data_IF_678471427252
#
_entry.id   IF_678471427252
#
_cell.length_a   1.000
_cell.length_b   1.000
_cell.length_c   1.000
_cell.angle_alpha   90.00
_cell.angle_beta   90.00
_cell.angle_gamma   90.00
#
_symmetry.space_group_name_H-M   'P 1'
#
loop_
_entity.id
_entity.type
_entity.pdbx_description
1 polymer ?
#
# COMPACT_ATOMS: atom_id res chain seq x y z
N UNK A 1 8.38 13.54 -24.82
CA UNK A 1 7.30 12.90 -24.00
C UNK A 1 7.89 11.68 -22.89
N UNK A 2 8.29 11.66 -22.22
CA UNK A 2 8.56 10.45 -21.22
C UNK A 2 7.47 10.91 -19.77
N UNK A 3 5.95 9.93 -19.81
CA UNK A 3 5.25 10.31 -19.02
C UNK A 3 5.23 8.59 -18.04
N UNK A 4 5.41 8.58 -16.79
CA UNK A 4 5.14 7.33 -16.10
C UNK A 4 3.78 7.25 -15.71
N UNK A 5 3.65 5.76 -16.32
CA UNK A 5 2.04 5.44 -15.44
C UNK A 5 2.35 4.44 -14.64
N UNK A 6 2.80 4.65 -13.70
CA UNK A 6 3.25 3.86 -12.51
C UNK A 6 1.58 4.32 -11.56
N UNK A 7 0.51 5.19 -12.09
CA UNK A 7 -0.21 5.51 -11.64
C UNK A 7 -1.56 4.24 -11.72
N UNK A 8 -1.10 3.48 -12.42
CA UNK A 8 -2.38 2.60 -12.67
C UNK A 8 -2.97 1.31 -11.61
N UNK A 9 -1.58 1.09 -10.58
CA UNK A 9 -1.85 1.19 -9.16
C UNK A 9 -2.23 1.10 -8.05
N UNK A 10 -1.95 2.51 -8.23
CA UNK A 10 -2.57 3.41 -6.57
C UNK A 10 -3.32 3.95 -7.01
N UNK A 11 -4.28 3.35 -7.92
CA UNK A 11 -5.29 4.62 -8.02
C UNK A 11 -7.13 4.40 -8.12
N UNK A 12 -7.39 3.51 -7.06
CA UNK A 12 -8.52 4.07 -6.22
C UNK A 12 -8.33 3.41 -5.03
N UNK A 13 -8.49 4.42 -4.09
CA UNK A 13 -8.96 4.37 -2.48
C UNK A 13 -10.30 5.09 -2.19
N UNK A 14 -11.06 3.63 -2.35
CA UNK A 14 -12.34 3.81 -1.79
C UNK A 14 -12.55 3.39 -0.28
N UNK A 15 -12.48 4.34 0.22
CA UNK A 15 -12.94 3.50 1.90
C UNK A 15 -13.99 3.85 1.90
N UNK A 16 -15.14 3.24 2.06
CA UNK A 16 -16.86 2.97 2.75
C UNK A 16 -16.66 2.77 4.22
N UNK A 17 -16.03 3.48 4.80
CA UNK A 17 -16.67 3.62 6.18
C UNK A 17 -17.80 2.67 6.59
N UNK A 18 -18.01 1.93 6.95
CA UNK A 18 -19.00 0.84 7.81
C UNK A 18 -18.52 0.58 9.08
N UNK A 19 -19.48 1.27 9.74
CA UNK A 19 -20.03 1.65 10.88
C UNK A 19 -18.94 0.85 12.04
N UNK A 20 -18.06 1.52 13.03
CA UNK A 20 -18.02 0.96 14.61
C UNK A 20 -17.95 -0.33 14.87
N UNK A 21 -17.10 -1.19 14.87
CA UNK A 21 -16.73 -1.76 15.69
C UNK A 21 -15.50 -1.50 16.18
N UNK A 22 -15.77 -1.75 17.69
CA UNK A 22 -14.86 -1.19 18.82
C UNK A 22 -14.12 -1.90 19.05
N UNK A 23 -13.11 -2.18 18.18
CA UNK A 23 -12.24 -3.01 18.39
C UNK A 23 -10.81 -2.41 19.52
N UNK A 24 -10.87 -3.30 20.51
CA UNK A 24 -10.36 -3.05 22.11
C UNK A 24 -9.11 -3.02 21.16
N UNK A 25 -8.10 -1.64 21.24
CA UNK A 25 -6.89 -1.06 21.57
C UNK A 25 -6.22 -1.84 22.79
N UNK A 26 -5.40 -3.32 22.35
CA UNK A 26 -4.82 -4.30 23.17
C UNK A 26 -3.68 -2.92 23.30
N UNK A 27 -3.19 -2.35 24.32
CA UNK A 27 -1.82 -1.19 24.49
C UNK A 27 -0.83 -2.52 24.63
N UNK A 28 0.35 -2.93 23.51
CA UNK A 28 1.55 -3.92 24.16
C UNK A 28 1.53 -5.09 23.38
N UNK A 29 1.15 -5.67 21.70
CA UNK A 29 1.76 -5.90 20.87
C UNK A 29 3.32 -5.62 20.39
N UNK A 30 4.17 -6.32 21.61
CA UNK A 30 5.33 -6.92 20.88
C UNK A 30 6.02 -7.27 20.21
N UNK A 31 5.16 -8.15 19.36
CA UNK A 31 5.35 -9.49 18.94
C UNK A 31 5.37 -8.90 16.84
N UNK A 32 6.09 -9.40 15.91
CA UNK A 32 5.85 -8.96 14.34
C UNK A 32 4.71 -9.50 13.96
N UNK A 33 3.97 -8.92 13.16
CA UNK A 33 2.94 -9.76 12.42
C UNK A 33 3.34 -9.74 11.27
N UNK A 34 2.68 -11.06 10.73
CA UNK A 34 3.12 -11.37 9.36
C UNK A 34 1.79 -11.19 7.98
N UNK A 35 1.77 -11.22 6.84
CA UNK A 35 1.04 -11.29 6.39
C UNK A 35 1.21 -11.61 4.89
N UNK A 36 0.37 -12.50 3.96
CA UNK A 36 0.39 -12.44 2.70
C UNK A 36 -0.07 -11.35 1.88
N UNK A 37 0.25 -10.90 0.58
CA UNK A 37 -0.52 -10.33 -0.31
C UNK A 37 -0.58 -10.81 -1.31
N UNK A 38 -1.46 -10.99 -2.10
CA UNK A 38 -1.78 -11.54 -3.35
C UNK A 38 -2.78 -10.31 -4.43
N UNK A 39 -1.74 -10.01 -4.97
CA UNK A 39 -2.03 -8.95 -6.31
C UNK A 39 -2.95 -9.28 -7.81
N UNK A 40 -3.87 -9.58 -7.95
CA UNK A 40 -3.96 -9.82 -9.20
C UNK A 40 -4.14 -8.94 -10.73
N UNK A 41 -3.68 -8.58 -11.65
CA UNK A 41 -4.06 -7.82 -12.65
C UNK A 41 -4.72 -8.34 -13.99
N UNK A 42 -5.80 -8.23 -14.16
CA UNK A 42 -6.10 -8.49 -15.69
C UNK A 42 -6.38 -7.02 -16.59
N UNK A 43 -5.66 -7.09 -17.39
CA UNK A 43 -5.87 -6.48 -19.01
C UNK A 43 -6.74 -7.00 -19.95
N UNK A 44 -7.65 -6.21 -20.10
CA UNK A 44 -8.73 -6.74 -21.12
C UNK A 44 -8.85 -5.63 -22.65
N UNK A 45 -8.82 -6.04 -23.81
CA UNK A 45 -9.27 -5.54 -24.94
C UNK A 45 -10.79 -6.09 -25.34
N UNK A 46 -11.82 -5.35 -24.89
CA UNK A 46 -13.28 -5.96 -25.23
C UNK A 46 -13.24 -6.49 -27.03
N UNK A 47 -13.97 -7.55 -27.27
CA UNK A 47 -14.62 -7.83 -28.99
C UNK A 47 -14.81 -6.97 -29.77
N UNK A 48 -15.45 -5.89 -29.11
CA UNK A 48 -15.98 -4.73 -29.70
C UNK A 48 -15.20 -3.47 -29.42
N UNK A 49 -13.90 -3.76 -29.27
CA UNK A 49 -12.90 -2.45 -29.61
C UNK A 49 -12.47 -2.31 -30.83
N UNK A 50 -12.38 -1.10 -31.01
CA UNK A 50 -11.75 -0.61 -32.39
C UNK A 50 -10.39 -0.43 -32.30
N UNK A 51 -9.50 -0.44 -30.85
CA UNK A 51 -8.08 -0.39 -31.01
C UNK A 51 -7.73 -1.33 -30.69
N UNK A 52 -6.01 -1.68 -30.55
CA UNK A 52 -5.17 -2.38 -30.27
C UNK A 52 -4.62 -1.81 -29.35
N UNK A 53 -4.08 -2.54 -27.69
CA UNK A 53 -3.70 -2.00 -26.79
C UNK A 53 -2.50 -2.43 -26.83
N UNK A 54 -1.24 -1.43 -27.07
CA UNK A 54 0.33 -2.01 -27.57
C UNK A 54 1.18 -1.34 -26.20
N UNK A 55 0.95 -2.64 -25.19
CA UNK A 55 1.89 -2.17 -24.03
C UNK A 55 3.24 -1.75 -24.08
N UNK A 56 2.82 -0.76 -23.18
CA UNK A 56 4.02 0.21 -22.85
C UNK A 56 5.00 -0.87 -21.94
N UNK A 57 6.44 0.24 -21.67
CA UNK A 57 6.99 -0.03 -20.25
C UNK A 57 6.00 -0.04 -18.82
N UNK A 58 5.11 0.60 -18.99
CA UNK A 58 4.70 1.31 -17.76
C UNK A 58 3.10 0.23 -17.32
N UNK A 59 2.80 -0.74 -18.53
CA UNK A 59 1.99 -2.15 -18.26
C UNK A 59 2.14 -2.96 -17.66
N UNK A 60 4.15 -2.77 -17.52
CA UNK A 60 4.89 -3.86 -17.44
C UNK A 60 5.08 -3.73 -15.21
N UNK A 61 4.81 -2.39 -15.05
CA UNK A 61 5.34 -2.19 -13.61
C UNK A 61 4.45 -2.50 -12.64
N UNK A 62 5.62 -3.08 -11.80
CA UNK A 62 4.90 -3.50 -10.38
C UNK A 62 6.18 -2.79 -9.45
N UNK A 63 4.74 -2.48 -7.98
CA UNK A 63 5.26 -1.97 -6.82
C UNK A 63 6.37 -3.17 -6.65
N UNK A 64 7.38 -3.01 -5.36
CA UNK A 64 7.66 -4.34 -4.56
C UNK A 64 7.51 -4.03 -3.50
N UNK A 65 7.18 -2.69 -2.93
CA UNK A 65 6.62 -2.75 -1.46
C UNK A 65 7.83 -1.64 -0.99
N UNK A 66 8.05 -0.98 0.42
CA UNK A 66 9.00 -0.33 1.14
C UNK A 66 9.39 -1.60 1.85
N UNK A 67 10.53 -1.63 1.84
CA UNK A 67 11.56 -2.37 2.95
C UNK A 67 12.22 -1.25 4.11
N UNK A 68 11.98 -1.05 5.26
CA UNK A 68 12.24 -0.22 6.36
C UNK A 68 12.66 -0.61 7.59
N UNK A 69 12.59 0.31 8.33
CA UNK A 69 12.97 -0.54 10.22
C UNK A 69 11.69 -0.82 10.87
N UNK A 70 10.55 -0.79 9.99
CA UNK A 70 9.49 -1.14 10.45
C UNK A 70 8.52 -2.20 9.71
N UNK A 71 8.84 -2.36 8.29
CA UNK A 71 8.60 -3.45 8.02
C UNK A 71 9.12 -3.78 7.05
N UNK A 72 8.92 -5.39 6.62
CA UNK A 72 10.23 -5.90 5.86
C UNK A 72 9.11 -7.13 4.67
N UNK A 73 9.28 -6.51 3.39
CA UNK A 73 8.47 -7.46 2.24
C UNK A 73 9.55 -8.39 1.12
N UNK A 74 9.25 -8.97 1.13
CA UNK A 74 9.58 -9.95 0.38
C UNK A 74 8.55 -11.07 -0.70
N UNK A 75 9.13 -10.23 -2.36
CA UNK A 75 8.28 -10.94 -3.32
C UNK A 75 8.23 -12.55 -3.23
N UNK A 76 7.79 -13.02 -3.28
CA UNK A 76 7.65 -14.69 -2.93
C UNK A 76 7.37 -15.11 -4.27
N UNK A 77 6.17 -14.69 -5.26
CA UNK A 77 6.08 -15.28 -6.78
C UNK A 77 5.45 -13.89 -7.60
N UNK A 78 5.65 -14.61 -9.37
CA UNK A 78 5.37 -13.57 -10.02
C UNK A 78 4.98 -14.41 -11.03
N UNK A 79 3.54 -14.25 -11.66
CA UNK A 79 3.08 -15.32 -12.98
C UNK A 79 4.29 -14.67 -14.12
N UNK A 80 4.78 -13.50 -13.83
CA UNK A 80 6.09 -13.67 -15.30
C UNK A 80 7.31 -13.39 -14.17
N UNK A 81 8.07 -13.51 -15.01
CA UNK A 81 9.71 -13.09 -14.59
C UNK A 81 9.48 -11.84 -14.43
N UNK A 82 10.81 -11.01 -13.39
CA UNK A 82 11.24 -9.83 -13.09
C UNK A 82 12.28 -9.84 -13.95
N UNK A 83 12.56 -8.42 -14.81
CA UNK A 83 13.44 -7.86 -15.45
C UNK A 83 13.58 -6.26 -14.72
N UNK A 84 15.03 -5.72 -14.67
CA UNK A 84 15.08 -4.49 -14.24
C UNK A 84 13.99 -3.79 -13.51
N UNK A 85 14.39 -4.28 -12.13
CA UNK A 85 14.78 -3.81 -10.63
C UNK A 85 15.01 -2.30 -10.72
N UNK A 86 14.48 -1.04 -10.57
CA UNK A 86 15.04 0.52 -10.24
C UNK A 86 13.89 1.19 -9.58
N UNK A 87 14.37 2.25 -9.29
CA UNK A 87 13.35 3.04 -8.90
C UNK A 87 12.89 4.23 -9.54
N UNK A 88 11.78 4.38 -9.54
CA UNK A 88 11.06 5.43 -9.85
C UNK A 88 11.53 6.77 -9.40
N UNK A 89 10.66 7.99 -9.76
CA UNK A 89 11.07 9.17 -9.10
C UNK A 89 11.07 9.59 -7.41
N UNK A 90 10.21 9.08 -7.32
CA UNK A 90 9.69 9.09 -6.03
C UNK A 90 10.49 8.16 -5.24
N UNK A 91 11.39 7.12 -5.50
CA UNK A 91 11.98 6.46 -4.97
C UNK A 91 11.93 5.37 -4.45
N UNK A 92 10.47 4.83 -5.08
CA UNK A 92 10.32 3.61 -4.64
C UNK A 92 10.81 2.45 -5.81
N UNK A 93 10.89 1.42 -4.83
CA UNK A 93 11.06 -0.09 -5.74
C UNK A 93 10.20 -0.76 -6.58
N UNK A 94 10.65 -0.37 -7.80
CA UNK A 94 9.90 -1.26 -8.68
C UNK A 94 10.66 -2.38 -9.63
N UNK A 95 9.72 -3.36 -10.06
CA UNK A 95 10.35 -4.45 -11.42
C UNK A 95 9.47 -4.15 -12.07
N UNK A 96 10.17 -4.66 -13.31
CA UNK A 96 9.35 -4.82 -14.97
C UNK A 96 8.69 -6.50 -15.53
N UNK A 97 7.69 -6.82 -15.30
CA UNK A 97 7.34 -7.82 -15.45
C UNK A 97 7.58 -7.97 -16.91
N UNK A 98 7.75 -9.37 -17.30
CA UNK A 98 8.77 -10.06 -18.54
C UNK A 98 7.27 -10.19 -19.26
N UNK A 99 6.38 -9.19 -19.72
CA UNK A 99 4.95 -9.95 -20.23
C UNK A 99 5.06 -11.09 -21.75
N UNK A 100 4.04 -11.81 -21.71
CA UNK A 100 4.42 -12.76 -22.87
C UNK A 100 3.81 -12.08 -23.93
N UNK A 101 3.02 -11.04 -23.83
CA UNK A 101 2.46 -10.75 -25.20
C UNK A 101 2.87 -8.78 -25.34
N UNK A 102 3.07 -8.33 -26.25
CA UNK A 102 3.44 -6.60 -26.80
C UNK A 102 2.01 -6.02 -26.30
N UNK A 103 0.73 -6.57 -27.18
CA UNK A 103 -0.33 -5.71 -26.91
C UNK A 103 -1.44 -6.84 -27.05
N UNK A 104 -2.36 -6.32 -27.10
CA UNK A 104 -4.25 -6.78 -27.06
C UNK A 104 -4.46 -6.44 -28.06
N UNK A 105 -5.11 -7.88 -28.60
CA UNK A 105 -5.63 -7.11 -29.73
C UNK A 105 -7.42 -7.22 -29.18
N UNK A 106 -8.14 -6.94 -29.93
CA UNK A 106 -10.22 -7.01 -29.49
C UNK A 106 -10.37 -8.08 -29.09
N UNK A 107 -10.87 -8.36 -28.10
CA UNK A 107 -10.98 -9.95 -27.51
C UNK A 107 -9.93 -10.59 -27.18
N UNK A 108 -9.05 -9.88 -26.62
CA UNK A 108 -7.92 -10.58 -26.13
C UNK A 108 -7.78 -10.12 -24.59
N UNK A 109 -6.89 -10.75 -23.70
CA UNK A 109 -6.80 -10.90 -22.34
C UNK A 109 -5.42 -11.10 -21.69
N UNK A 110 -5.05 -10.42 -20.56
CA UNK A 110 -3.72 -10.55 -20.10
C UNK A 110 -3.97 -10.44 -18.66
N UNK A 111 -3.66 -12.01 -18.02
CA UNK A 111 -3.36 -11.58 -16.07
C UNK A 111 -2.23 -12.44 -15.69
N UNK A 112 -1.76 -11.49 -14.75
CA UNK A 112 -0.82 -11.66 -13.99
C UNK A 112 -0.84 -11.45 -12.84
N UNK A 113 -0.26 -12.82 -11.47
CA UNK A 113 -0.62 -12.39 -9.97
C UNK A 113 0.40 -12.30 -9.78
N UNK A 114 0.88 -11.47 -8.38
CA UNK A 114 2.46 -11.26 -7.94
C UNK A 114 1.64 -11.80 -5.97
N UNK A 115 3.03 -11.74 -5.60
CA UNK A 115 2.03 -12.24 -4.03
C UNK A 115 3.98 -12.10 -3.26
N UNK A 116 3.19 -11.15 -2.29
CA UNK A 116 4.26 -10.78 -1.05
C UNK A 116 3.87 -11.30 0.25
N UNK A 117 5.09 -11.50 0.88
CA UNK A 117 5.21 -11.81 2.29
C UNK A 117 5.92 -10.48 3.20
N UNK A 118 5.43 -9.97 3.94
CA UNK A 118 5.15 -8.83 4.47
C UNK A 118 5.32 -9.08 6.52
N UNK A 119 6.07 -8.66 6.46
CA UNK A 119 6.45 -8.86 7.97
C UNK A 119 6.48 -7.33 8.96
N UNK A 120 5.26 -7.35 9.72
CA UNK A 120 5.55 -5.93 10.29
C UNK A 120 5.65 -5.79 11.71
N UNK A 121 6.68 -5.35 11.61
CA UNK A 121 6.88 -4.87 13.11
C UNK A 121 6.43 -3.41 13.76
N UNK A 122 6.28 -3.65 15.01
CA UNK A 122 6.24 -2.69 16.10
C UNK A 122 6.39 -1.24 15.85
N UNK A 123 5.63 -0.37 15.34
CA UNK A 123 6.57 0.92 15.60
C UNK A 123 5.86 1.51 16.61
N UNK A 124 6.88 2.59 17.13
CA UNK A 124 6.91 3.34 18.62
C UNK A 124 6.78 4.53 18.11
N UNK A 125 5.61 5.17 18.10
CA UNK A 125 6.08 6.70 18.08
C UNK A 125 6.66 7.30 19.42
N UNK A 126 7.41 8.70 18.84
CA UNK A 126 8.08 9.45 20.16
C UNK A 126 7.30 9.85 21.06
N UNK A 127 7.14 10.58 22.37
CA UNK A 127 6.59 10.79 22.65
C UNK A 127 6.45 12.46 22.54
N UNK A 128 5.24 12.77 22.44
CA UNK A 128 5.41 14.40 21.65
C UNK A 128 4.32 15.17 22.58
N UNK A 129 5.57 16.56 22.42
CA UNK A 129 5.36 17.82 23.67
C UNK A 129 5.58 18.84 22.78
N UNK A 130 4.39 19.30 22.48
CA UNK A 130 4.93 20.89 22.33
C UNK A 130 5.94 21.69 22.85
N UNK A 131 5.60 21.58 24.10
CA UNK A 131 7.61 22.32 24.32
C UNK A 131 8.27 21.87 24.31
N UNK A 132 8.86 20.65 23.20
CA UNK A 132 9.70 20.03 22.74
C UNK A 132 9.93 20.20 21.20
N UNK A 133 9.12 20.85 20.64
CA UNK A 133 8.86 20.93 19.45
C UNK A 133 10.04 21.55 18.93
N UNK A 134 10.57 21.39 17.85
CA UNK A 134 11.64 22.37 16.78
C UNK A 134 10.87 22.86 16.17
N UNK A 135 11.02 24.51 16.14
CA UNK A 135 10.52 26.02 15.25
C UNK A 135 10.95 25.72 13.55
N UNK A 136 10.27 26.04 12.83
CA UNK A 136 10.47 26.22 11.35
C UNK A 136 12.16 26.35 11.01
N UNK A 137 12.63 27.21 11.70
CA UNK A 137 14.23 27.34 11.08
C UNK A 137 14.96 25.69 11.82
N UNK A 138 14.65 24.88 12.31
CA UNK A 138 14.94 23.87 12.79
C UNK A 138 15.08 22.81 11.54
N UNK A 139 14.30 22.71 10.54
CA UNK A 139 14.18 22.00 9.36
C UNK A 139 15.52 22.60 8.53
N UNK A 140 15.87 21.00 8.09
CA UNK A 140 17.68 21.06 7.36
C UNK A 140 16.59 21.30 5.99
N UNK A 141 17.51 22.70 5.63
CA UNK A 141 17.20 23.09 4.48
C UNK A 141 17.29 22.26 2.94
N UNK A 142 18.07 21.42 3.20
CA UNK A 142 18.07 20.24 2.22
C UNK A 142 16.43 19.17 2.27
N UNK A 143 16.23 19.40 3.24
CA UNK A 143 14.83 18.55 3.47
C UNK A 143 13.67 19.94 2.59
N UNK A 144 13.72 20.80 2.91
CA UNK A 144 12.88 21.77 2.68
C UNK A 144 12.65 22.24 1.20
N UNK A 145 14.11 22.41 0.37
CA UNK A 145 14.06 21.78 -1.20
C UNK A 145 13.45 20.64 -1.78
N UNK A 146 13.70 19.73 -1.18
CA UNK A 146 13.67 18.26 -2.29
C UNK A 146 11.80 17.98 -1.60
N UNK A 147 11.15 18.25 -0.46
CA UNK A 147 9.86 17.82 -0.14
C UNK A 147 9.12 18.91 -0.12
N UNK A 148 9.40 20.24 -0.04
CA UNK A 148 8.39 21.41 0.08
C UNK A 148 8.60 22.38 -1.15
N UNK A 149 9.13 22.25 -2.27
CA UNK A 149 9.38 22.66 -3.22
C UNK A 149 9.10 22.38 -4.43
N UNK A 150 8.52 20.59 -4.45
CA UNK A 150 8.02 19.71 -5.56
C UNK A 150 6.80 20.69 -6.14
N UNK A 151 6.50 20.96 -6.82
CA UNK A 151 5.27 21.04 -7.68
C UNK A 151 4.37 19.57 -7.89
N UNK A 152 3.36 19.81 -9.20
CA UNK A 152 1.99 19.15 -9.57
C UNK A 152 1.00 18.20 -8.60
N UNK A 153 0.68 17.47 -7.98
CA UNK A 153 -0.36 17.60 -6.97
C UNK A 153 -0.66 18.19 -5.96
N UNK A 154 0.68 19.36 -5.71
CA UNK A 154 0.46 19.63 -3.88
C UNK A 154 0.12 21.34 -4.05
N UNK A 155 -0.47 21.69 -5.32
CA UNK A 155 -0.96 22.77 -5.35
C UNK A 155 -0.36 23.52 -4.24
N UNK A 156 0.60 23.82 -3.54
CA UNK A 156 0.94 24.44 -2.39
C UNK A 156 1.53 25.93 -2.92
N UNK A 157 1.56 26.14 -4.28
CA UNK A 157 1.70 27.66 -4.86
C UNK A 157 0.63 28.60 -5.26
N UNK A 158 -0.84 27.51 -5.13
CA UNK A 158 -1.92 28.06 -5.66
C UNK A 158 -2.18 29.31 -4.79
N UNK A 159 -2.64 30.33 -4.61
CA UNK A 159 -2.96 31.90 -3.46
C UNK A 159 -3.90 31.18 -2.62
N UNK A 160 -5.18 30.73 -2.74
CA UNK A 160 -5.97 30.35 -2.06
C UNK A 160 -5.40 29.62 -0.83
N UNK A 161 -4.63 28.32 -1.21
CA UNK A 161 -4.28 27.56 -0.62
C UNK A 161 -2.80 28.43 0.26
N UNK A 162 -2.05 29.09 -0.27
CA UNK A 162 -1.46 29.79 0.65
C UNK A 162 -1.72 30.85 1.85
N UNK A 163 -2.78 31.18 1.54
CA UNK A 163 -3.52 32.46 2.19
C UNK A 163 -3.89 31.14 3.41
N UNK A 164 -4.78 30.32 2.91
CA UNK A 164 -5.39 29.25 4.03
C UNK A 164 -4.19 29.27 4.90
N UNK A 165 -3.38 28.54 4.61
CA UNK A 165 -2.10 27.98 5.25
C UNK A 165 -1.58 29.34 5.90
N UNK A 166 -1.13 30.42 5.32
CA UNK A 166 -0.71 31.28 6.86
C UNK A 166 -1.38 31.93 7.91
N UNK A 167 -3.18 31.86 7.57
CA UNK A 167 -3.93 32.06 8.53
C UNK A 167 -3.97 31.58 9.54
N UNK A 168 -4.39 29.59 8.99
CA UNK A 168 -3.89 29.06 9.98
C UNK A 168 -3.05 28.85 11.12
N UNK A 169 -1.79 29.08 10.25
CA UNK A 169 -0.58 29.22 11.37
C UNK A 169 -0.38 30.27 11.64
N UNK A 170 -0.58 31.14 11.82
CA UNK A 170 -0.96 32.59 12.01
C UNK A 170 0.64 33.17 12.44
N UNK A 171 1.19 33.27 14.01
CA UNK A 171 2.33 33.61 14.32
C UNK A 171 3.00 32.33 14.86
N UNK A 172 2.61 31.34 14.78
CA UNK A 172 3.36 30.29 14.93
C UNK A 172 4.55 30.06 14.63
N UNK A 173 5.76 29.19 15.43
CA UNK A 173 6.62 29.09 14.90
C UNK A 173 7.13 27.15 14.67
N UNK A 174 6.64 26.49 16.08
CA UNK A 174 6.46 25.53 16.20
C UNK A 174 5.84 24.59 15.31
N UNK A 175 6.59 23.38 14.45
CA UNK A 175 6.52 22.71 13.64
C UNK A 175 4.92 21.76 13.94
N UNK A 176 5.19 21.38 15.28
CA UNK A 176 4.31 20.63 16.04
C UNK A 176 2.56 20.92 16.42
N UNK A 177 2.53 22.66 16.67
CA UNK A 177 1.85 23.85 17.11
C UNK A 177 1.32 23.77 15.38
N UNK A 178 1.96 24.05 14.56
CA UNK A 178 1.53 24.62 13.07
C UNK A 178 0.71 23.39 12.21
N UNK A 179 1.22 22.23 12.73
CA UNK A 179 1.09 20.93 11.91
C UNK A 179 -0.93 20.27 12.81
N UNK A 180 -0.77 20.51 13.97
CA UNK A 180 -2.14 20.67 15.00
C UNK A 180 -3.03 21.21 14.20
N UNK A 181 -3.04 22.57 14.11
CA UNK A 181 -3.88 23.59 14.07
C UNK A 181 -4.47 23.37 12.50
N UNK A 182 -3.67 22.79 11.51
CA UNK A 182 -3.75 22.55 10.27
C UNK A 182 -5.10 21.42 10.03
N UNK A 183 -4.36 20.18 11.14
CA UNK A 183 -5.42 18.68 11.20
C UNK A 183 -6.83 19.77 11.92
N UNK A 184 -6.80 20.66 12.92
CA UNK A 184 -8.03 20.93 13.69
C UNK A 184 -8.75 21.67 12.50
N UNK A 185 -8.02 22.61 11.26
CA UNK A 185 -8.44 23.00 10.67
C UNK A 185 -9.14 22.37 9.54
N UNK A 186 -8.67 21.30 8.98
CA UNK A 186 -9.19 20.14 8.00
C UNK A 186 -10.41 19.55 8.49
N UNK A 187 -10.06 18.61 9.64
CA UNK A 187 -11.19 17.84 10.59
C UNK A 187 -12.46 18.81 10.34
N UNK A 188 -12.75 20.40 10.66
CA UNK A 188 -13.42 20.91 11.27
C UNK A 188 -14.10 21.75 9.85
N UNK A 189 -13.60 21.53 8.68
CA UNK A 189 -14.06 21.71 7.44
C UNK A 189 -13.89 21.31 6.20
N UNK A 190 -13.58 19.94 6.33
CA UNK A 190 -13.90 18.94 5.75
C UNK A 190 -14.06 17.65 5.84
N UNK A 191 -15.39 17.13 5.13
CA UNK A 191 -16.29 16.27 5.49
C UNK A 191 -15.51 14.78 4.71
N UNK A 192 -15.65 13.92 5.03
CA UNK A 192 -15.25 12.52 4.55
C UNK A 192 -16.48 11.90 3.29
N UNK A 193 -15.55 12.22 1.70
CA UNK A 193 -16.59 11.60 0.61
C UNK A 193 -15.71 11.06 -0.26
N UNK A 194 -15.93 10.01 -0.76
CA UNK A 194 -14.85 9.14 -1.46
C UNK A 194 -15.15 10.00 -3.04
N UNK A 195 -13.94 9.78 -3.92
CA UNK A 195 -13.57 10.18 -5.13
C UNK A 195 -12.88 9.30 -5.90
N UNK A 196 -13.52 9.22 -7.43
CA UNK A 196 -12.74 8.51 -8.61
C UNK A 196 -11.36 8.86 -8.97
N UNK A 197 -11.53 10.29 -8.53
CA UNK A 197 -10.07 10.34 -9.04
C UNK A 197 -9.76 11.96 -7.65
N UNK A 198 -8.89 11.54 -7.19
CA UNK A 198 -8.15 12.39 -6.20
C UNK A 198 -8.22 14.01 -6.66
N UNK A 199 -8.33 14.92 -5.42
CA UNK A 199 -8.40 16.01 -5.46
C UNK A 199 -7.41 17.06 -5.31
N UNK A 200 -7.04 18.24 -6.20
CA UNK A 200 -5.79 18.62 -5.27
C UNK A 200 -6.70 19.60 -4.55
N UNK A 201 -5.66 19.94 -3.17
CA UNK A 201 -5.79 20.98 -2.72
C UNK A 201 -7.08 21.87 -2.47
N UNK A 202 -7.21 23.00 -3.41
CA UNK A 202 -7.66 23.97 -3.39
C UNK A 202 -8.75 23.30 -4.30
N UNK A 203 -9.54 21.94 -4.85
CA UNK A 203 -10.58 21.59 -5.47
C UNK A 203 -11.53 21.21 -3.87
N UNK A 204 -10.27 20.45 -3.05
CA UNK A 204 -10.91 19.93 -1.71
C UNK A 204 -11.21 20.90 -0.61
N UNK A 205 -10.18 21.84 -0.81
CA UNK A 205 -11.21 23.23 -0.03
C UNK A 205 -12.06 23.72 -0.55
N UNK A 206 -12.34 24.00 -1.95
CA UNK A 206 -13.65 24.85 -2.45
C UNK A 206 -14.79 23.82 -2.22
N UNK A 207 -14.87 22.10 -2.33
CA UNK A 207 -15.71 21.62 -2.41
C UNK A 207 -15.94 21.18 -0.92
N UNK A 208 -15.49 21.21 0.35
CA UNK A 208 -15.71 21.00 1.71
C UNK A 208 -15.77 19.65 1.96
N UNK A 209 -15.42 18.86 1.19
CA UNK A 209 -15.80 17.03 1.10
C UNK A 209 -13.80 16.83 0.12
N UNK A 210 -13.74 15.42 0.92
CA UNK A 210 -12.27 14.83 0.41
C UNK A 210 -12.28 13.16 1.19
N UNK A 211 -11.48 12.71 0.18
CA UNK A 211 -11.24 11.22 1.17
C UNK A 211 -10.07 11.11 1.34
N UNK A 212 -9.56 10.25 1.77
CA UNK A 212 -8.09 9.68 2.74
C UNK A 212 -6.71 10.42 2.20
N UNK A 213 -6.80 10.37 0.81
CA UNK A 213 -5.87 10.87 0.43
C UNK A 213 -6.13 12.49 -0.38
N UNK A 214 -7.03 12.76 -0.26
CA UNK A 214 -7.76 14.28 -1.04
C UNK A 214 -7.54 15.12 0.72
N UNK A 215 -7.91 14.29 1.28
CA UNK A 215 -7.37 15.07 2.84
C UNK A 215 -5.97 15.49 3.20
N UNK A 216 -5.12 14.19 2.54
CA UNK A 216 -3.73 14.54 2.89
C UNK A 216 -3.18 15.10 2.01
N UNK A 217 -3.60 15.70 0.30
CA UNK A 217 -3.02 15.90 -0.63
C UNK A 217 -3.47 17.10 0.24
N UNK A 218 -4.40 17.65 1.11
CA UNK A 218 -4.58 19.36 1.31
C UNK A 218 -3.70 19.28 2.53
N UNK A 219 -3.49 18.53 3.63
CA UNK A 219 -2.21 18.91 4.60
C UNK A 219 -0.93 18.97 4.08
N UNK A 220 -0.46 18.42 2.81
CA UNK A 220 0.38 18.40 2.84
C UNK A 220 0.83 19.49 1.97
N UNK A 221 -0.05 19.66 1.46
CA UNK A 221 -0.13 21.36 0.53
C UNK A 221 0.39 22.41 1.71
N UNK A 222 -0.61 22.54 2.57
CA UNK A 222 -0.46 23.71 3.11
C UNK A 222 0.55 23.28 4.17
N UNK A 223 1.03 22.26 4.31
CA UNK A 223 2.71 21.99 5.17
C UNK A 223 3.43 22.70 4.29
N UNK A 224 3.82 22.34 3.40
CA UNK A 224 4.83 22.47 2.12
C UNK A 224 4.42 24.11 2.13
N UNK A 225 3.57 24.73 1.66
CA UNK A 225 3.69 26.36 2.03
C UNK A 225 4.13 26.99 2.62
N UNK A 226 3.97 26.51 3.79
CA UNK A 226 4.91 26.77 5.29
C UNK A 226 6.17 26.33 5.36
N UNK A 227 6.88 25.55 4.26
CA UNK A 227 7.84 25.06 3.99
C UNK A 227 8.53 23.86 4.99
N UNK A 228 7.12 23.45 5.44
CA UNK A 228 7.81 22.26 6.18
C UNK A 228 7.67 20.55 5.26
N UNK A 229 8.59 19.92 5.48
CA UNK A 229 8.75 18.96 4.20
C UNK A 229 7.75 17.80 4.48
N UNK A 230 6.89 17.57 3.50
CA UNK A 230 6.10 16.42 3.56
C UNK A 230 5.68 15.59 2.44
N UNK A 231 5.58 14.79 2.08
CA UNK A 231 4.92 13.83 1.31
C UNK A 231 3.33 13.04 1.42
N UNK A 232 2.82 12.44 0.20
CA UNK A 232 1.64 11.37 0.38
C UNK A 232 2.43 9.69 0.69
N UNK A 233 2.26 8.79 1.53
CA UNK A 233 2.50 7.64 1.61
C UNK A 233 0.95 6.62 1.59
N UNK A 234 1.25 6.06 0.47
CA UNK A 234 -0.36 4.81 0.06
C UNK A 234 0.59 3.35 0.73
N UNK A 235 -0.26 2.43 1.25
CA UNK A 235 -0.63 1.58 2.26
C UNK A 235 -1.69 0.71 1.85
N UNK A 236 -1.90 -0.54 2.37
CA UNK A 236 -3.06 -0.91 2.60
C UNK A 236 -3.26 -1.71 4.03
N UNK A 237 -4.55 -1.66 4.35
CA UNK A 237 -4.83 -2.23 5.54
C UNK A 237 -5.59 -3.26 5.78
N UNK A 238 -4.67 -3.94 6.57
CA UNK A 238 -5.53 -5.35 6.79
C UNK A 238 -7.17 -5.20 7.60
N UNK A 239 -8.30 -5.89 7.26
CA UNK A 239 -9.37 -5.46 7.12
C UNK A 239 -10.49 -7.07 7.20
N UNK A 240 -10.24 -8.05 8.53
CA UNK A 240 -10.39 -9.38 8.73
C UNK A 240 -12.07 -9.60 8.03
N UNK A 241 -13.02 -8.27 8.37
CA UNK A 241 -14.39 -9.18 8.11
C UNK A 241 -14.53 -7.88 6.75
N UNK A 242 -13.77 -7.41 5.82
CA UNK A 242 -14.52 -6.47 5.02
C UNK A 242 -15.18 -7.43 3.53
N UNK A 243 -15.87 -7.24 3.34
CA UNK A 243 -16.97 -7.83 2.11
C UNK A 243 -16.48 -7.55 0.95
N UNK A 244 -16.64 -9.00 0.59
CA UNK A 244 -15.86 -9.10 -0.58
C UNK A 244 -17.15 -8.94 -1.91
N UNK A 245 -16.65 -8.08 -2.80
CA UNK A 245 -17.24 -7.86 -4.35
C UNK A 245 -16.99 -7.09 -4.95
N UNK A 246 -16.95 -7.20 -6.73
CA UNK A 246 -16.47 -5.90 -7.00
C UNK A 246 -16.55 -4.44 -7.29
N UNK A 247 -16.11 -3.59 -7.40
CA UNK A 247 -16.48 -2.00 -7.64
C UNK A 247 -16.04 -1.42 -8.55
N UNK A 248 -16.94 -1.31 -9.45
CA UNK A 248 -16.60 -0.72 -10.82
C UNK A 248 -16.51 0.66 -10.71
N UNK A 249 -15.45 1.50 -11.39
CA UNK A 249 -14.96 2.23 -11.62
C UNK A 249 -14.85 3.14 -13.05
N UNK A 250 -14.79 4.30 -13.15
CA UNK A 250 -14.49 4.95 -14.44
C UNK A 250 -15.28 4.18 -15.78
N UNK A 251 -16.72 4.71 -15.89
CA UNK A 251 -17.45 3.55 -16.28
C UNK A 251 -17.36 2.13 -16.82
N UNK A 252 -17.10 1.18 -16.09
CA UNK A 252 -16.75 0.01 -16.08
C UNK A 252 -15.34 -0.16 -16.56
N UNK A 253 -14.27 0.86 -16.94
CA UNK A 253 -13.00 0.68 -17.65
C UNK A 253 -12.17 -0.14 -16.09
N UNK A 254 -12.17 0.22 -14.94
CA UNK A 254 -11.54 0.09 -13.80
C UNK A 254 -12.67 -1.12 -13.04
N UNK A 255 -12.24 -2.30 -12.56
CA UNK A 255 -12.79 -2.85 -11.58
C UNK A 255 -12.08 -3.28 -10.37
N UNK A 256 -12.24 -3.44 -8.94
CA UNK A 256 -11.38 -3.63 -8.25
C UNK A 256 -12.31 -4.56 -7.03
N UNK A 257 -11.49 -5.70 -6.97
CA UNK A 257 -12.48 -6.68 -5.90
C UNK A 257 -10.95 -6.48 -4.74
N UNK A 258 -11.81 -6.84 -3.50
CA UNK A 258 -10.32 -6.33 -2.36
C UNK A 258 -10.74 -7.33 -1.30
N UNK A 259 -9.93 -8.45 -0.73
CA UNK A 259 -10.46 -9.29 -0.15
C UNK A 259 -9.57 -9.06 1.04
N UNK A 260 -10.30 -8.90 2.41
CA UNK A 260 -9.71 -8.58 3.85
C UNK A 260 -8.73 -7.34 3.89
N UNK A 261 -8.43 -6.40 2.69
CA UNK A 261 -7.41 -5.39 2.70
C UNK A 261 -8.26 -4.44 2.34
N UNK A 262 -8.03 -3.01 2.57
CA UNK A 262 -8.54 -1.56 2.23
C UNK A 262 -7.18 -0.61 1.73
N UNK A 263 -6.98 -0.06 0.39
CA UNK A 263 -6.02 1.12 0.32
C UNK A 263 -6.41 2.14 1.05
N UNK A 264 -5.35 2.48 1.25
CA UNK A 264 -5.52 4.02 2.01
C UNK A 264 -4.42 4.76 1.91
N UNK A 265 -4.16 6.19 2.20
CA UNK A 265 -2.96 6.97 1.95
C UNK A 265 -3.38 8.12 2.80
N UNK A 266 -1.91 8.83 3.44
CA UNK A 266 -1.94 9.18 5.01
C UNK A 266 -0.53 10.37 4.27
N UNK A 267 -0.72 11.21 4.81
CA UNK A 267 0.68 12.22 4.92
C UNK A 267 1.72 11.93 5.86
N UNK A 268 3.13 12.33 5.49
CA UNK A 268 3.86 11.95 6.33
C UNK A 268 5.15 13.06 6.39
N UNK A 269 4.96 13.48 7.63
CA UNK A 269 5.91 15.50 7.40
C UNK A 269 6.85 15.27 8.28
N UNK A 270 7.99 15.74 8.26
CA UNK A 270 8.93 16.22 9.37
C UNK A 270 8.69 17.19 9.87
N UNK A 271 8.79 16.77 11.44
CA UNK A 271 8.64 17.91 12.50
C UNK A 271 9.71 17.92 13.59
N UNK A 272 10.50 18.02 13.62
CA UNK A 272 12.02 18.34 14.80
C UNK A 272 11.23 18.71 15.83
N UNK A 273 11.98 17.84 16.87
CA UNK A 273 13.68 17.38 16.70
C UNK A 273 13.53 15.19 16.37
N UNK A 274 11.45 14.86 16.28
CA UNK A 274 11.42 13.55 15.66
C UNK A 274 11.51 13.25 14.52
N UNK A 275 11.61 14.27 13.30
CA UNK A 275 12.02 13.50 12.25
C UNK A 275 10.72 13.22 11.16
N UNK A 276 10.42 12.40 10.64
CA UNK A 276 9.53 12.34 10.00
C UNK A 276 8.31 11.22 10.60
N UNK A 277 7.01 12.16 10.52
CA UNK A 277 6.46 10.89 11.27
C UNK A 277 4.58 10.92 10.67
N UNK A 278 4.35 9.77 10.57
CA UNK A 278 2.84 10.06 10.22
C UNK A 278 1.71 10.93 10.30
N UNK A 279 0.99 11.21 9.58
CA UNK A 279 -0.25 12.26 9.69
C UNK A 279 -1.61 11.63 9.28
N UNK A 280 -1.99 11.07 9.74
CA UNK A 280 -3.70 10.54 8.82
C UNK A 280 -4.99 11.10 9.63
N UNK A 281 -5.22 11.36 8.59
CA UNK A 281 -6.57 12.40 9.22
C UNK A 281 -8.05 11.40 9.19
N UNK A 282 -8.23 10.25 8.73
CA UNK A 282 -9.31 9.28 8.59
C UNK A 282 -9.66 7.99 9.01
N UNK A 283 -7.89 7.30 9.18
CA UNK A 283 -8.03 5.88 9.96
C UNK A 283 -7.58 6.55 11.50
N UNK A 284 -8.06 6.97 12.33
CA UNK A 284 -8.05 7.66 13.74
C UNK A 284 -8.83 6.45 14.64
N UNK A 285 -8.46 5.45 15.47
CA UNK A 285 -9.48 4.91 16.37
C UNK A 285 -10.10 5.55 17.12
N UNK A 286 -9.61 6.56 17.94
CA UNK A 286 -10.10 7.52 19.31
C UNK A 286 -10.40 8.82 18.45
N UNK A 287 -10.73 8.86 17.05
CA UNK A 287 -11.25 10.21 16.74
C UNK A 287 -10.05 11.54 16.58
N UNK A 288 -10.15 12.59 15.83
CA UNK A 288 -9.52 13.66 16.35
C UNK A 288 -9.89 14.97 16.97
N UNK A 289 -10.76 14.47 18.02
CA UNK A 289 -10.85 15.70 19.25
C UNK A 289 -9.51 16.22 19.89
N UNK A 290 -8.64 15.09 19.97
CA UNK A 290 -7.19 15.47 19.93
C UNK A 290 -6.34 15.15 18.93
N UNK A 291 -6.15 16.32 18.20
CA UNK A 291 -5.21 16.35 16.91
C UNK A 291 -3.60 15.53 16.87
N UNK A 292 -3.75 15.31 17.83
CA UNK A 292 -1.88 14.41 17.65
C UNK A 292 -2.69 12.80 17.76
N UNK A 293 -3.92 12.31 17.94
CA UNK A 293 -4.11 10.92 17.64
C UNK A 293 -3.58 10.98 16.17
N UNK A 294 -4.34 11.75 15.51
CA UNK A 294 -3.54 11.61 13.85
C UNK A 294 -2.09 11.13 13.69
N UNK A 295 -1.00 11.22 14.50
CA UNK A 295 0.14 11.21 14.28
C UNK A 295 0.14 9.56 15.59
N UNK A 296 -0.37 9.73 16.74
CA UNK A 296 -0.22 8.96 17.69
C UNK A 296 -0.71 7.28 17.22
N UNK A 297 -2.18 7.74 16.71
CA UNK A 297 -3.06 6.63 16.51
C UNK A 297 -3.37 6.64 14.96
N UNK A 298 -2.30 6.91 13.89
CA UNK A 298 -3.06 6.69 12.41
C UNK A 298 -2.76 5.21 12.32
N UNK A 299 -3.43 4.68 10.65
CA UNK A 299 -3.16 3.51 10.68
C UNK A 299 -1.92 3.04 10.32
N UNK A 300 -0.84 3.38 9.96
CA UNK A 300 0.76 2.99 9.96
C UNK A 300 0.99 2.40 11.37
N UNK A 301 0.39 3.18 12.28
CA UNK A 301 0.63 2.92 13.68
C UNK A 301 -0.03 1.55 14.38
N UNK A 302 -0.86 1.05 13.85
CA UNK A 302 -1.81 -0.10 14.32
C UNK A 302 -1.13 -1.26 13.50
N UNK A 303 0.08 -1.60 13.31
CA UNK A 303 0.51 -3.08 13.14
C UNK A 303 -0.37 -3.82 12.17
N UNK A 304 -1.11 -3.40 11.28
CA UNK A 304 -2.51 -3.73 10.38
C UNK A 304 -2.39 -2.94 8.87
N UNK A 305 -1.15 -2.39 8.82
CA UNK A 305 -0.86 -1.13 7.94
C UNK A 305 0.09 -1.82 7.26
N UNK A 306 0.24 -2.14 5.99
CA UNK A 306 1.43 -2.36 4.82
C UNK A 306 1.90 -0.76 4.59
N UNK A 307 3.09 -0.12 3.87
CA UNK A 307 3.17 0.46 3.15
C UNK A 307 4.11 0.26 2.09
N UNK A 308 3.30 0.78 1.22
CA UNK A 308 3.14 0.56 -0.41
C UNK A 308 4.04 1.70 -1.25
N UNK A 309 4.15 2.42 -1.33
CA UNK A 309 5.38 3.52 -2.27
C UNK A 309 5.02 4.92 -0.84
N UNK A 310 5.73 5.98 -1.31
CA UNK A 310 5.11 7.32 -1.42
C UNK A 310 5.71 7.99 -2.57
N UNK A 311 4.42 8.73 -2.32
CA UNK A 311 4.54 10.20 -3.57
C UNK A 311 4.69 11.26 -3.43
N UNK A 312 5.74 11.97 -3.71
CA UNK A 312 6.83 13.22 -3.22
C UNK A 312 6.90 14.27 -4.27
N UNK A 313 6.86 13.71 -5.53
CA UNK A 313 7.40 14.28 -7.20
C UNK A 313 6.46 14.21 -8.20
N UNK A 314 5.94 13.00 -7.75
CA UNK A 314 4.91 12.74 -9.29
C UNK A 314 3.83 13.67 -9.31
N UNK A 315 2.85 14.05 -9.92
CA UNK A 315 1.60 14.30 -9.97
C UNK A 315 0.49 12.98 -10.30
N UNK A 316 0.20 12.41 -9.04
CA UNK A 316 -0.17 11.49 -8.72
C UNK A 316 -1.92 11.71 -9.54
N UNK A 317 -2.21 13.06 -9.69
CA UNK A 317 -3.97 13.57 -10.16
C UNK A 317 -3.63 13.53 -11.41
N UNK A 318 -2.78 14.25 -11.71
CA UNK A 318 -2.76 14.33 -13.74
C UNK A 318 -2.15 12.92 -14.26
N UNK A 319 -1.53 12.01 -13.53
CA UNK A 319 -1.25 10.43 -13.73
C UNK A 319 -2.84 9.67 -13.97
N UNK A 320 -3.34 9.61 -12.54
CA UNK A 320 -4.94 9.40 -12.69
C UNK A 320 -6.07 9.59 -13.67
N UNK A 321 -5.74 11.46 -14.15
CA UNK A 321 -6.81 11.69 -15.30
C UNK A 321 -6.36 10.97 -16.57
N UNK A 322 -4.51 11.21 -16.57
CA UNK A 322 -4.71 10.41 -17.77
C UNK A 322 -4.84 8.98 -18.33
N UNK A 323 -4.81 8.31 -16.81
CA UNK A 323 -4.63 6.91 -17.37
C UNK A 323 -6.35 6.57 -17.45
N UNK A 324 -7.52 7.49 -16.46
CA UNK A 324 -8.58 7.18 -17.23
C UNK A 324 -9.50 7.25 -18.50
N UNK A 325 -8.66 8.74 -18.69
CA UNK A 325 -8.88 8.74 -20.13
C UNK A 325 -8.49 7.99 -21.13
N UNK A 326 -7.36 7.72 -20.84
CA UNK A 326 -6.70 6.43 -21.74
C UNK A 326 -7.66 4.97 -21.95
N UNK A 327 -7.96 4.60 -20.57
CA UNK A 327 -9.20 3.63 -20.84
C UNK A 327 -10.31 3.43 -21.32
N UNK A 328 -11.09 4.85 -20.81
CA UNK A 328 -12.51 4.80 -21.46
C UNK A 328 -12.35 5.30 -22.82
N UNK A 329 -11.38 6.43 -23.47
CA UNK A 329 -11.60 6.56 -24.73
C UNK A 329 -11.12 4.99 -26.01
N UNK A 330 -10.26 4.50 -25.13
CA UNK A 330 -9.66 3.24 -26.52
C UNK A 330 -10.81 1.94 -25.79
N UNK A 331 -11.78 2.15 -24.87
CA UNK A 331 -12.70 1.37 -24.45
C UNK A 331 -11.52 -0.80 -23.68
N UNK A 332 -10.67 -0.13 -23.26
CA UNK A 332 -10.19 -0.78 -22.36
C UNK A 332 -10.43 -0.91 -21.39
N UNK A 333 -10.00 -2.25 -20.80
CA UNK A 333 -10.48 -2.74 -19.30
C UNK A 333 -9.45 -3.69 -18.17
N UNK A 334 -9.23 -2.87 -17.17
CA UNK A 334 -8.42 -3.59 -16.18
C UNK A 334 -9.34 -3.77 -14.72
N UNK A 335 -9.03 -5.19 -14.71
CA UNK A 335 -9.62 -5.70 -13.40
C UNK A 335 -8.13 -6.07 -12.09
N UNK A 336 -8.40 -5.60 -11.29
CA UNK A 336 -7.61 -5.79 -10.22
C UNK A 336 -8.43 -6.41 -8.50
N UNK A 337 -7.71 -7.32 -8.65
CA UNK A 337 -8.25 -8.13 -7.14
C UNK A 337 -6.65 -8.49 -6.29
N UNK A 338 -7.16 -7.63 -4.75
CA UNK A 338 -5.90 -8.17 -3.75
C UNK A 338 -6.59 -8.37 -2.53
N UNK A 339 -5.87 -9.60 -2.51
CA UNK A 339 -6.46 -10.58 -1.04
C UNK A 339 -4.91 -10.25 -0.21
N UNK A 340 -5.56 -10.13 0.60
CA UNK A 340 -4.62 -9.95 2.01
C UNK A 340 -5.05 -10.86 3.30
N UNK A 341 -3.97 -11.85 3.54
CA UNK A 341 -4.40 -12.55 4.71
C UNK A 341 -3.37 -12.63 5.88
N UNK A 342 -4.13 -12.66 7.19
CA UNK A 342 -2.96 -13.08 7.82
C UNK A 342 -2.51 -14.40 8.25
N UNK A 343 -0.78 -14.45 8.73
CA UNK A 343 -0.28 -15.49 9.18
C UNK A 343 -0.09 -15.41 10.44
N UNK A 344 -0.85 -16.43 10.86
CA UNK A 344 -0.12 -16.79 12.37
C UNK A 344 1.35 -17.09 12.41
N UNK A 345 2.00 -16.08 13.18
CA UNK A 345 3.53 -16.94 13.69
C UNK A 345 2.76 -18.24 14.77
N UNK A 346 3.67 -19.52 14.51
CA UNK A 346 3.59 -20.87 15.25
C UNK A 346 3.83 -20.25 16.90
N UNK A 347 3.28 -20.07 17.50
CA UNK A 347 3.88 -19.98 18.99
C UNK A 347 4.74 -21.08 19.37
N UNK A 348 6.29 -21.52 19.06
CA UNK A 348 7.12 -22.16 19.47
C UNK A 348 7.33 -23.63 19.29
N UNK A 349 5.85 -23.78 18.80
CA UNK A 349 6.84 -25.54 18.55
C UNK A 349 7.81 -25.65 17.03
N UNK A 350 8.80 -25.64 17.21
CA UNK A 350 9.73 -25.85 16.38
C UNK A 350 8.87 -26.68 15.38
N UNK A 351 8.42 -26.46 13.88
CA UNK A 351 7.61 -26.64 13.18
C UNK A 351 8.50 -28.04 12.37
N UNK A 352 8.04 -28.82 12.53
CA UNK A 352 8.53 -30.21 11.66
C UNK A 352 9.21 -29.58 10.60
N UNK A 353 9.97 -29.56 10.22
CA UNK A 353 11.36 -29.02 8.93
C UNK A 353 10.86 -29.83 7.82
N UNK A 354 10.19 -29.68 7.02
CA UNK A 354 9.35 -30.46 5.68
C UNK A 354 10.20 -31.75 5.55
N UNK A 355 11.99 -31.00 5.54
CA UNK A 355 12.72 -31.64 4.68
C UNK A 355 12.96 -32.80 5.70
N UNK A 356 12.81 -32.84 7.16
CA UNK A 356 13.07 -33.76 8.25
C UNK A 356 12.05 -34.87 7.95
N UNK A 357 10.74 -34.12 7.87
CA UNK A 357 9.50 -35.16 7.77
C UNK A 357 9.77 -36.05 6.86
N UNK A 358 10.07 -35.51 5.02
CA UNK A 358 10.07 -36.26 4.02
C UNK A 358 11.47 -37.45 4.04
N UNK A 359 12.70 -37.29 4.76
CA UNK A 359 13.79 -38.34 5.14
C UNK A 359 13.00 -38.91 6.08
N UNK A 360 12.31 -38.66 7.20
CA UNK A 360 11.62 -39.76 8.21
C UNK A 360 10.69 -40.55 7.42
N UNK A 361 10.01 -39.76 6.50
CA UNK A 361 8.89 -40.80 5.77
C UNK A 361 9.84 -41.47 4.69
N UNK A 362 10.94 -41.08 4.26
CA UNK A 362 11.48 -41.89 2.70
C UNK A 362 12.12 -43.14 3.58
N UNK A 363 12.96 -42.90 5.00
CA UNK A 363 13.14 -43.42 5.90
C UNK A 363 12.29 -45.24 6.33
N UNK A 364 10.85 -44.55 6.50
CA UNK A 364 10.30 -45.59 6.88
C UNK A 364 9.58 -46.25 5.99
N UNK A 365 9.31 -45.95 4.58
CA UNK A 365 9.67 -46.47 3.16
C UNK A 365 10.28 -47.30 2.97
N UNK A 366 10.92 -47.10 2.94
CA UNK A 366 12.75 -47.66 2.97
C UNK A 366 12.92 -49.16 3.21
N UNK A 367 12.32 -48.89 5.35
CA UNK A 367 12.83 -49.72 6.42
C UNK A 367 11.40 -50.71 5.81
N UNK A 368 10.12 -50.35 5.36
CA UNK A 368 8.69 -51.33 5.21
C UNK A 368 9.19 -52.10 3.81
N UNK A 369 9.86 -51.77 3.07
CA UNK A 369 10.02 -52.34 2.40
C UNK A 369 11.09 -53.77 1.97
N UNK A 370 12.19 -52.99 2.81
CA UNK A 370 13.23 -54.27 3.65
C UNK A 370 12.80 -55.38 4.48
N UNK A 371 11.97 -54.77 5.27
CA UNK A 371 10.76 -56.27 6.01
C UNK A 371 9.85 -57.02 5.22
N UNK A 372 9.60 -56.35 3.81
CA UNK A 372 8.45 -57.24 3.12
C UNK A 372 9.30 -57.88 2.48
N UNK A 373 10.86 -57.46 2.14
CA UNK A 373 11.54 -58.45 0.94
C UNK A 373 12.34 -59.52 1.60
N UNK A 374 12.38 -59.04 2.91
CA UNK A 374 13.02 -60.56 3.68
C UNK A 374 12.03 -61.20 4.49
N UNK A 375 10.89 -61.19 4.30
CA UNK A 375 9.57 -61.94 4.32
C UNK A 375 9.37 -62.75 2.85
N UNK A 376 9.80 -61.95 2.44
CA UNK A 376 9.40 -62.75 1.03
C UNK A 376 10.31 -63.72 1.05
N UNK A 377 11.83 -63.62 1.15
CA UNK A 377 12.66 -64.30 0.63
C UNK A 377 12.36 -65.26 2.08
N UNK A 378 12.19 -65.11 2.97
CA UNK A 378 12.10 -65.99 4.13
C UNK A 378 10.67 -67.12 3.42
N UNK A 379 9.54 -66.48 3.14
CA UNK A 379 8.60 -67.82 2.06
C UNK A 379 8.93 -68.41 1.49
N UNK A 380 10.22 -67.65 0.20
CA UNK A 380 10.81 -68.74 -0.82
C UNK A 380 11.81 -69.84 -0.01
N UNK A 381 12.53 -69.67 0.41
CA UNK A 381 12.90 -70.31 1.15
C UNK A 381 12.53 -72.05 1.91
N UNK A 382 11.48 -71.51 2.47
CA UNK A 382 10.53 -72.46 3.03
C UNK A 382 9.51 -72.96 1.98
N UNK A 383 9.20 -72.83 0.68
CA UNK A 383 8.85 -73.54 -0.25
C UNK A 383 10.02 -74.31 -0.93
N UNK A 384 11.02 -73.71 -0.88
CA UNK A 384 12.20 -74.76 -1.81
C UNK A 384 12.73 -75.70 -0.57
N UNK A 385 12.49 -75.46 0.46
CA UNK A 385 12.94 -76.98 1.55
C UNK A 385 11.54 -77.42 1.95
N UNK A 386 10.77 -77.70 0.76
CA UNK A 386 9.38 -78.30 1.27
C UNK A 386 9.26 -78.96 -0.22
N UNK A 387 10.21 -78.87 -1.34
CA UNK A 387 9.73 -79.71 -2.51
C UNK A 387 10.29 -81.14 -2.23
N UNK A 388 10.04 -82.62 -2.60
CA UNK A 388 10.99 -83.63 -2.48
C UNK A 388 11.92 -84.02 -3.18
#
# INVERSE_FOLDING_TARGET
MKKSTVAILALLLTFTLLSTQKTMVTHGQTEDRHYSLKSTVTYSNPANGNFTWDFTEEDQVISLFMNNSWQSVELKSATYGLSNLKYDEDGNKIGLLELPKKQLLPGESLSFTTEHEIVEMPRTIPDLSESESGVLNDIPSQLTQEYAAAEGTWSHTDPSIQELAHDIAGNQTKVLEITKALIEWIRDNINYTTHEIPLYAEQTVAAGVGDCDDQAILLIALLRTLGIPSYLQIGAIYIPSRAEGPEDYWNNSVTIVEKRIGWHGWAVAYIPPWGWLPVDLTYVPEGLDNPLNAILQGAVTQQNTVQYMNISKTDYIADSVESRSFLIDNGFQVQMEDEMTYLPQDSGVRGFNPFISAVLIAAIVAMSSLVVSMMMRRRRKKLESRSP
#
